data_IF_437886332268
#
_entry.id   IF_437886332268
#
_cell.length_a   1.000
_cell.length_b   1.000
_cell.length_c   1.000
_cell.angle_alpha   90.00
_cell.angle_beta   90.00
_cell.angle_gamma   90.00
#
_symmetry.space_group_name_H-M   'P 1'
#
loop_
_entity.id
_entity.type
_entity.pdbx_description
1 polymer ?
#
# COMPACT_ATOMS: atom_id res chain seq x y z
N UNK A 1 30.69 -10.53 1.23
CA UNK A 1 30.29 -9.31 1.13
C UNK A 1 28.41 -10.28 0.20
N UNK A 2 27.49 -10.45 0.94
CA UNK A 2 26.40 -10.78 0.18
C UNK A 2 25.82 -9.57 -0.08
N UNK A 3 24.94 -10.18 -1.74
CA UNK A 3 24.01 -9.56 -2.00
C UNK A 3 22.90 -10.16 -2.10
N UNK A 4 21.84 -8.93 -2.26
CA UNK A 4 20.33 -9.12 -2.33
C UNK A 4 19.92 -8.28 -3.46
N UNK A 5 18.80 -8.75 -4.46
CA UNK A 5 18.08 -8.32 -4.92
C UNK A 5 17.13 -7.58 -4.52
N UNK A 6 16.82 -6.07 -4.57
CA UNK A 6 15.64 -5.10 -3.78
C UNK A 6 14.61 -4.79 -4.73
N UNK A 7 13.73 -4.43 -4.88
CA UNK A 7 12.63 -3.68 -5.23
C UNK A 7 12.82 -2.22 -5.13
N UNK A 8 12.96 -1.48 -6.12
CA UNK A 8 13.79 0.53 -5.86
C UNK A 8 12.19 0.45 -7.22
N UNK A 9 11.86 1.83 -5.98
CA UNK A 9 11.00 2.94 -6.34
C UNK A 9 11.23 3.94 -7.33
N UNK A 10 10.48 4.42 -8.41
CA UNK A 10 10.65 5.63 -8.42
C UNK A 10 10.49 6.60 -7.28
N UNK A 11 11.84 7.66 -7.35
CA UNK A 11 12.28 8.59 -6.13
C UNK A 11 10.86 9.23 -5.79
N UNK A 12 10.44 9.46 -4.11
CA UNK A 12 9.17 10.69 -3.64
C UNK A 12 9.77 10.85 -2.62
N UNK A 13 10.01 12.14 -2.24
CA UNK A 13 10.05 12.62 -0.93
C UNK A 13 8.65 12.44 -0.27
N UNK A 14 9.10 12.67 1.16
CA UNK A 14 7.02 13.09 1.98
C UNK A 14 6.17 14.11 0.98
N UNK A 15 6.87 15.37 0.95
CA UNK A 15 5.99 16.14 -0.10
C UNK A 15 5.05 16.17 -1.03
N UNK A 16 5.83 14.92 -1.93
CA UNK A 16 5.40 14.48 -3.19
C UNK A 16 4.48 13.61 -2.70
N UNK A 17 4.29 12.82 -1.83
CA UNK A 17 3.23 12.15 -1.49
C UNK A 17 2.37 12.60 -0.47
N UNK A 18 2.37 13.67 -0.21
CA UNK A 18 1.58 14.29 0.60
C UNK A 18 0.15 15.04 -0.23
N UNK A 19 1.58 15.97 -1.67
CA UNK A 19 0.41 15.84 -2.73
C UNK A 19 -0.82 15.08 -3.01
N UNK A 20 0.36 14.13 -3.52
CA UNK A 20 -0.50 12.55 -4.24
C UNK A 20 -1.79 12.51 -3.46
N UNK A 21 -1.37 12.23 -1.87
CA UNK A 21 -2.54 12.14 -1.15
C UNK A 21 -3.65 12.90 -1.01
N UNK A 22 -3.45 14.09 -0.62
CA UNK A 22 -4.51 15.28 -1.20
C UNK A 22 -5.27 15.46 -2.32
N UNK A 23 -4.55 15.48 -3.88
CA UNK A 23 -5.04 15.26 -4.49
C UNK A 23 -6.09 13.84 -5.22
N UNK A 24 -5.67 12.76 -4.53
CA UNK A 24 -6.43 11.10 -4.45
C UNK A 24 -7.57 11.63 -3.54
N UNK A 25 -7.50 12.40 -2.39
CA UNK A 25 -8.91 12.69 -1.42
C UNK A 25 -10.02 13.59 -2.31
N UNK A 26 -9.16 14.69 -3.10
CA UNK A 26 -10.07 15.52 -3.65
C UNK A 26 -10.57 14.66 -5.28
N UNK A 27 -10.14 14.26 -5.50
CA UNK A 27 -10.31 13.21 -6.88
C UNK A 27 -11.76 12.23 -6.46
N UNK A 28 -11.77 11.75 -5.11
CA UNK A 28 -12.82 11.12 -4.84
C UNK A 28 -14.01 11.50 -3.96
N UNK A 29 -13.71 12.72 -4.05
CA UNK A 29 -15.01 13.79 -3.10
C UNK A 29 -14.60 13.54 -1.73
N UNK A 30 -13.62 12.98 -1.37
CA UNK A 30 -13.27 13.44 0.26
C UNK A 30 -12.25 13.84 0.67
N UNK A 31 -11.84 15.13 0.28
CA UNK A 31 -10.76 16.20 0.78
C UNK A 31 -11.61 16.68 2.06
N UNK A 32 -12.91 17.14 2.05
CA UNK A 32 -13.81 17.77 3.44
C UNK A 32 -13.52 16.62 4.60
N UNK A 33 -13.41 15.15 4.48
CA UNK A 33 -13.54 14.39 5.58
C UNK A 33 -12.07 13.98 6.32
N UNK A 34 -12.58 14.31 7.57
CA UNK A 34 -11.42 13.67 8.29
C UNK A 34 -10.72 12.72 8.79
N UNK A 35 -11.65 11.61 8.15
CA UNK A 35 -11.76 10.01 8.47
C UNK A 35 -11.64 9.88 7.14
N UNK A 36 -10.62 9.22 6.27
CA UNK A 36 -10.51 8.08 5.16
C UNK A 36 -11.29 6.73 5.42
N UNK A 37 -12.35 6.36 4.94
CA UNK A 37 -12.74 5.76 4.84
C UNK A 37 -12.29 3.92 3.57
N UNK A 38 -11.41 3.72 4.31
CA UNK A 38 -10.23 3.27 3.53
C UNK A 38 -11.19 1.86 3.25
N UNK A 39 -11.46 1.12 3.82
CA UNK A 39 -12.36 -0.35 3.30
C UNK A 39 -13.52 0.03 2.25
N UNK A 40 -13.85 1.09 2.67
CA UNK A 40 -14.72 1.35 1.72
C UNK A 40 -14.55 1.28 0.07
N UNK A 41 -13.26 2.78 0.48
CA UNK A 41 -12.72 2.59 -1.13
C UNK A 41 -12.50 1.78 -1.45
N UNK A 42 -11.67 0.79 -0.74
CA UNK A 42 -11.02 -0.53 -1.67
C UNK A 42 -11.96 -1.56 -1.88
N UNK A 43 -12.79 -1.29 -1.51
CA UNK A 43 -13.73 -2.63 -1.54
C UNK A 43 -14.92 -2.02 -2.84
N UNK A 44 -15.53 -0.47 -2.91
CA UNK A 44 -16.20 -0.21 -3.38
C UNK A 44 -15.99 1.10 -4.63
N UNK A 45 -14.73 1.60 -4.37
CA UNK A 45 -14.55 2.51 -5.53
C UNK A 45 -13.74 2.33 -6.67
N UNK A 46 -12.64 1.50 -5.63
CA UNK A 46 -11.44 1.50 -6.86
C UNK A 46 -11.61 0.46 -7.98
N UNK A 47 -13.04 -0.92 -7.43
CA UNK A 47 -12.94 -1.56 -8.45
C UNK A 47 -13.82 -1.17 -9.73
N UNK A 48 -14.38 0.43 -9.46
CA UNK A 48 -14.59 0.71 -10.51
C UNK A 48 -13.75 1.81 -10.93
N UNK A 49 -12.68 1.60 -10.84
CA UNK A 49 -11.81 2.76 -11.71
C UNK A 49 -10.39 1.61 -12.50
N UNK A 50 -10.58 0.97 -11.67
CA UNK A 50 -9.20 -0.37 -11.51
C UNK A 50 -10.16 -2.19 -11.93
N UNK A 51 -10.68 -2.16 -12.89
CA UNK A 51 -12.12 -3.02 -12.90
C UNK A 51 -11.40 -4.68 -11.87
N UNK A 52 -10.19 -4.48 -12.23
CA UNK A 52 -9.60 -6.30 -12.26
C UNK A 52 -9.25 -5.79 -10.24
N UNK A 53 -8.94 -5.03 -9.33
CA UNK A 53 -8.76 -4.57 -8.32
C UNK A 53 -9.69 -5.34 -7.53
N UNK A 54 -9.36 -6.21 -6.17
CA UNK A 54 -9.82 -6.80 -5.47
C UNK A 54 -9.06 -7.64 -3.82
N UNK A 55 -9.55 -7.15 -3.39
CA UNK A 55 -9.04 -7.67 -2.11
C UNK A 55 -9.58 -9.32 -1.85
N UNK A 56 -8.75 -10.33 -1.29
CA UNK A 56 -8.72 -11.41 -0.66
C UNK A 56 -8.42 -11.71 0.45
N UNK A 57 -9.34 -11.66 1.53
CA UNK A 57 -9.45 -12.54 2.67
C UNK A 57 -8.55 -13.88 2.56
N UNK A 58 -7.43 -14.22 3.14
CA UNK A 58 -7.41 -15.73 3.55
C UNK A 58 -7.18 -15.59 4.57
N UNK A 59 -7.05 -17.41 5.05
CA UNK A 59 -6.50 -17.52 6.65
C UNK A 59 -5.52 -17.35 7.01
N UNK A 60 -5.07 -16.78 8.39
CA UNK A 60 -4.03 -16.23 9.02
C UNK A 60 -2.81 -16.79 8.76
N UNK A 61 -3.01 -18.49 8.22
CA UNK A 61 -2.16 -19.11 8.41
C UNK A 61 -1.47 -19.15 7.10
N UNK A 62 -2.14 -18.14 5.88
CA UNK A 62 -1.68 -18.60 4.78
C UNK A 62 -0.85 -17.19 4.26
N UNK A 63 -0.58 -16.63 5.31
CA UNK A 63 0.54 -15.31 5.14
C UNK A 63 1.07 -15.42 6.96
N UNK A 64 2.43 -16.50 6.54
CA UNK A 64 3.36 -16.22 7.46
C UNK A 64 3.71 -15.00 7.76
N UNK A 65 4.11 -14.47 8.97
CA UNK A 65 5.28 -13.34 9.08
C UNK A 65 4.19 -12.10 8.22
N UNK A 66 3.07 -12.43 8.09
CA UNK A 66 3.15 -11.17 7.44
C UNK A 66 1.22 -10.52 7.75
N UNK A 67 1.08 -9.15 7.32
CA UNK A 67 -0.43 -9.31 8.14
C UNK A 67 -0.91 -9.04 6.58
N UNK A 68 -0.36 -8.70 5.38
CA UNK A 68 -1.07 -8.15 4.45
C UNK A 68 0.02 -8.31 3.15
N UNK A 69 -0.40 -8.39 2.08
CA UNK A 69 0.42 -8.33 0.59
C UNK A 69 -0.25 -7.89 -0.55
N UNK A 70 0.82 -7.50 -1.31
CA UNK A 70 -0.17 -6.51 -2.90
C UNK A 70 0.89 -6.87 -4.12
N UNK A 71 -0.13 -7.44 -4.81
CA UNK A 71 0.74 -8.02 -6.08
C UNK A 71 0.12 -6.67 -7.06
N UNK A 72 1.09 -5.88 -7.20
CA UNK A 72 0.30 -4.49 -7.87
C UNK A 72 0.01 -5.29 -9.25
N UNK A 73 0.58 -5.48 -9.69
CA UNK A 73 0.47 -6.54 -11.61
C UNK A 73 -1.02 -7.24 -11.46
N UNK A 74 -1.25 -7.86 -10.63
CA UNK A 74 -2.30 -8.69 -10.28
C UNK A 74 -3.87 -7.43 -10.06
N UNK A 75 -3.54 -6.88 -9.64
CA UNK A 75 -4.28 -5.63 -8.35
C UNK A 75 -4.99 -6.24 -7.41
N UNK A 76 -4.18 -7.55 -6.95
CA UNK A 76 -4.82 -8.39 -5.53
C UNK A 76 -4.21 -7.83 -4.44
N UNK A 77 -4.62 -7.16 -3.30
CA UNK A 77 -4.89 -7.58 -1.68
C UNK A 77 -4.79 -8.36 -1.08
N UNK A 78 -4.35 -9.54 -0.97
CA UNK A 78 -4.40 -10.27 0.25
C UNK A 78 -4.04 -10.24 1.55
N UNK A 79 -5.12 -10.34 2.16
CA UNK A 79 -4.78 -9.90 3.63
C UNK A 79 -5.54 -11.14 3.97
N UNK A 80 -4.50 -10.98 5.64
CA UNK A 80 -4.91 -12.13 6.93
C UNK A 80 -7.16 -11.85 7.09
N UNK A 81 -7.56 -12.75 7.43
CA UNK A 81 -8.98 -12.95 7.76
C UNK A 81 -9.07 -11.78 8.88
N UNK A 82 -8.52 -12.14 10.22
CA UNK A 82 -8.06 -11.18 11.22
C UNK A 82 -8.05 -9.64 10.95
N UNK A 83 -6.96 -9.54 10.30
CA UNK A 83 -6.94 -8.45 9.89
C UNK A 83 -7.88 -7.34 8.95
N UNK A 84 -8.25 -7.98 8.01
CA UNK A 84 -9.78 -7.85 7.17
C UNK A 84 -10.80 -7.59 8.04
N UNK A 85 -10.90 -8.67 9.16
CA UNK A 85 -12.44 -8.50 10.36
C UNK A 85 -12.35 -6.80 11.20
N UNK A 86 -10.88 -6.70 11.48
CA UNK A 86 -10.44 -5.59 12.69
C UNK A 86 -10.87 -4.68 11.43
N UNK A 87 -9.98 -4.56 10.39
CA UNK A 87 -10.33 -3.42 9.42
C UNK A 87 -11.72 -3.02 9.44
N UNK A 88 -12.47 -3.50 8.54
CA UNK A 88 -13.68 -3.44 8.93
C UNK A 88 -14.51 -3.00 9.81
N UNK A 89 -13.98 -3.21 10.77
CA UNK A 89 -14.69 -3.12 12.79
C UNK A 89 -13.73 -1.56 12.92
N UNK A 90 -13.11 -0.68 11.97
CA UNK A 90 -12.42 0.60 12.20
C UNK A 90 -11.65 0.34 13.11
N UNK A 91 -11.13 -0.80 13.18
CA UNK A 91 -9.56 -0.55 14.14
C UNK A 91 -8.70 0.10 13.63
N UNK A 92 -7.97 0.70 13.99
CA UNK A 92 -6.80 2.01 13.69
C UNK A 92 -5.74 1.18 13.10
N UNK A 93 -4.86 0.07 13.60
CA UNK A 93 -3.86 -0.36 12.91
C UNK A 93 -3.72 -1.52 11.66
N UNK A 94 -5.05 -1.80 11.94
CA UNK A 94 -5.65 -2.91 10.60
C UNK A 94 -6.27 -1.27 9.60
N UNK A 95 -6.62 -0.39 9.92
CA UNK A 95 -6.97 0.82 8.84
C UNK A 95 -5.49 0.84 8.50
N UNK A 96 -4.42 1.20 8.69
CA UNK A 96 -3.05 2.21 8.80
C UNK A 96 -3.04 0.75 7.45
N UNK A 97 -2.65 -0.87 7.98
CA UNK A 97 -2.33 -1.88 6.97
C UNK A 97 -2.51 -1.76 5.53
N UNK A 98 -4.15 -1.66 6.05
CA UNK A 98 -4.90 -1.19 4.18
C UNK A 98 -4.47 -0.01 3.35
N UNK A 99 -4.24 0.76 4.29
CA UNK A 99 -3.98 1.80 3.93
C UNK A 99 -1.87 1.72 3.15
N UNK A 100 -1.53 1.24 3.96
CA UNK A 100 -0.18 0.88 3.36
C UNK A 100 -0.08 -0.06 2.05
N UNK A 101 -0.92 -0.61 2.07
CA UNK A 101 -1.39 -1.81 1.14
C UNK A 101 -1.47 -1.14 -0.48
N UNK A 102 -2.66 -0.42 -0.05
CA UNK A 102 -3.34 0.54 -1.21
C UNK A 102 -2.15 1.74 -1.62
N UNK A 103 -0.87 2.11 -0.69
CA UNK A 103 0.61 2.41 -1.58
C UNK A 103 1.10 1.63 -2.53
N UNK A 104 0.67 0.55 -2.18
CA UNK A 104 1.88 -0.49 -2.98
C UNK A 104 1.05 -0.56 -4.28
N UNK A 105 -0.27 -0.48 -3.97
CA UNK A 105 -0.66 -0.72 -5.37
C UNK A 105 -0.79 0.35 -6.23
N UNK A 106 -0.76 1.62 -5.62
CA UNK A 106 -1.04 2.90 -6.50
C UNK A 106 0.50 3.65 -6.62
N UNK A 107 1.68 2.78 -6.31
CA UNK A 107 2.87 3.53 -5.99
C UNK A 107 3.79 2.22 -6.73
N UNK A 108 3.40 0.75 -7.06
CA UNK A 108 4.69 -0.12 -7.07
C UNK A 108 4.41 -0.99 -8.05
N UNK A 109 3.96 -0.59 -9.39
CA UNK A 109 3.69 -1.72 -10.41
C UNK A 109 5.00 -1.56 -10.76
N UNK A 110 4.87 -2.48 -12.05
CA UNK A 110 6.14 -3.36 -12.81
C UNK A 110 6.61 -2.04 -13.84
N UNK A 111 5.88 -1.30 -14.19
CA UNK A 111 6.57 -0.22 -15.06
C UNK A 111 7.06 0.71 -14.25
N UNK A 112 7.11 1.33 -12.59
CA UNK A 112 7.49 2.09 -11.84
C UNK A 112 8.11 1.39 -10.79
N UNK A 113 8.63 0.48 -10.63
CA UNK A 113 9.78 0.21 -10.09
C UNK A 113 10.66 -0.92 -10.67
N UNK A 114 12.18 -1.17 -10.25
CA UNK A 114 13.24 -1.93 -10.99
C UNK A 114 14.01 -2.57 -9.60
N UNK A 115 14.74 -3.22 -10.05
CA UNK A 115 15.65 -3.87 -8.92
C UNK A 115 17.06 -3.50 -9.25
N UNK A 116 17.14 -3.38 -7.66
CA UNK A 116 19.33 -3.25 -7.41
C UNK A 116 19.78 -4.24 -6.60
N UNK A 117 20.71 -4.47 -7.03
CA UNK A 117 22.18 -5.07 -6.17
C UNK A 117 21.86 -4.62 -4.86
N UNK A 118 22.04 -5.30 -3.57
CA UNK A 118 22.27 -3.92 -2.36
C UNK A 118 22.87 -5.29 -1.20
N UNK A 119 24.32 -4.34 -0.36
CA UNK A 119 24.57 -5.54 0.16
C UNK A 119 23.28 -6.38 1.04
N UNK A 120 23.53 -7.45 1.94
CA UNK A 120 22.28 -7.77 2.68
C UNK A 120 22.57 -7.11 4.16
N UNK A 121 21.28 -6.69 4.54
CA UNK A 121 21.14 -5.86 6.19
C UNK A 121 21.36 -4.42 5.57
N UNK A 122 21.73 -3.92 4.05
CA UNK A 122 21.40 -2.69 3.56
C UNK A 122 20.07 -1.90 3.75
N UNK A 123 19.68 -0.29 4.33
CA UNK A 123 18.69 0.30 3.91
C UNK A 123 18.67 1.03 2.19
N UNK A 124 17.68 0.39 1.67
CA UNK A 124 17.59 1.73 0.52
C UNK A 124 17.60 2.63 1.09
N UNK A 125 18.23 4.24 0.21
CA UNK A 125 17.59 5.53 0.72
C UNK A 125 16.13 5.68 0.83
N UNK A 126 15.75 6.61 1.71
CA UNK A 126 14.40 6.31 2.18
C UNK A 126 13.54 6.56 0.50
N UNK A 127 13.76 8.01 -0.05
CA UNK A 127 13.22 8.05 -1.35
C UNK A 127 12.74 7.43 -2.28
N UNK A 128 13.76 6.17 -2.20
CA UNK A 128 13.38 5.15 -3.58
C UNK A 128 12.89 3.59 -2.75
N UNK A 129 12.82 3.81 -1.59
CA UNK A 129 12.33 2.90 -0.59
C UNK A 129 10.97 2.47 -0.65
N UNK A 130 10.37 1.47 -1.57
CA UNK A 130 8.78 0.68 -1.72
C UNK A 130 7.82 1.05 -0.05
N UNK A 131 8.80 0.34 0.63
CA UNK A 131 8.01 0.26 2.13
C UNK A 131 7.92 1.35 2.93
N UNK A 132 8.98 2.35 2.69
CA UNK A 132 8.71 3.90 3.50
C UNK A 132 7.79 4.44 2.44
N UNK A 133 7.53 4.75 1.32
CA UNK A 133 6.48 5.04 0.68
C UNK A 133 5.30 4.96 0.95
N UNK A 134 5.37 3.55 1.09
CA UNK A 134 3.84 2.98 1.19
C UNK A 134 3.32 3.73 2.92
N UNK A 135 4.51 3.46 3.70
CA UNK A 135 4.29 3.89 5.34
C UNK A 135 3.78 5.67 5.23
N UNK A 136 4.60 6.12 4.62
CA UNK A 136 4.30 7.69 4.48
C UNK A 136 2.57 8.09 3.82
N UNK A 137 2.28 7.08 2.50
CA UNK A 137 1.47 7.34 2.10
C UNK A 137 0.21 7.50 3.03
N UNK A 138 0.41 5.72 3.77
CA UNK A 138 -0.74 5.62 4.49
C UNK A 138 -0.89 6.58 5.53
N UNK A 139 -0.10 7.27 6.18
CA UNK A 139 0.40 7.98 7.45
C UNK A 139 -0.48 9.43 6.36
N UNK A 140 -0.19 9.96 5.37
CA UNK A 140 -0.71 11.30 5.12
C UNK A 140 -2.10 10.93 4.46
N UNK A 141 -2.88 10.06 4.00
CA UNK A 141 -4.10 9.82 3.63
C UNK A 141 -4.83 9.51 4.99
#
# INVERSE_FOLDING_TARGET
MSLISKRVAQARNRNQIRKYTYQLRKNLGLDQTEYFPIMRVLENVLPLIYPEFHIEAVEDKELPGRMAETTPEQGVIRVKQSVYTAACNGVAWARMIMAHELGHFLFHNTQNTTFAYVEKGSRLPPDIDPERQADIFAAEL
#
